data_IF_715598715848
#
_entry.id   IF_715598715848
#
_cell.length_a   1.000
_cell.length_b   1.000
_cell.length_c   1.000
_cell.angle_alpha   90.00
_cell.angle_beta   90.00
_cell.angle_gamma   90.00
#
_symmetry.space_group_name_H-M   'P 1'
#
loop_
_entity.id
_entity.type
_entity.pdbx_description
1 polymer ?
#
# COMPACT_ATOMS: atom_id res chain seq x y z
N UNK A 1 30.38 -7.39 7.23
CA UNK A 1 30.01 -6.53 7.73
C UNK A 1 29.37 -5.45 7.34
N UNK A 2 30.18 -4.71 6.13
CA UNK A 2 29.90 -4.04 4.68
C UNK A 2 28.70 -4.30 3.79
N UNK A 3 28.93 -5.85 3.43
CA UNK A 3 28.05 -6.29 2.37
C UNK A 3 26.67 -6.40 2.85
N UNK A 4 26.08 -6.81 4.64
CA UNK A 4 25.35 -7.13 5.10
C UNK A 4 24.62 -5.63 5.75
N UNK A 5 25.19 -4.72 5.59
CA UNK A 5 24.71 -3.46 5.87
C UNK A 5 23.99 -3.10 4.39
N UNK A 6 24.65 -3.11 3.19
CA UNK A 6 24.59 -2.37 2.17
C UNK A 6 23.42 -3.21 1.85
N UNK A 7 23.14 -4.58 1.96
CA UNK A 7 22.10 -5.56 1.61
C UNK A 7 21.02 -5.32 2.80
N UNK A 8 20.89 -4.39 3.43
CA UNK A 8 20.04 -4.31 4.45
C UNK A 8 19.52 -2.64 4.22
N UNK A 9 20.39 -1.80 3.48
CA UNK A 9 19.99 -0.82 3.30
C UNK A 9 19.14 -0.58 1.43
N UNK A 10 19.94 -1.71 0.59
CA UNK A 10 19.10 -2.30 -0.44
C UNK A 10 17.92 -2.51 -0.40
N UNK A 11 17.69 -3.18 0.49
CA UNK A 11 15.75 -3.92 0.94
C UNK A 11 15.35 -2.73 1.83
N UNK A 12 15.60 -2.18 2.12
CA UNK A 12 15.07 -0.59 2.83
C UNK A 12 14.69 0.25 1.68
N UNK A 13 15.57 0.55 0.90
CA UNK A 13 15.22 1.37 -0.02
C UNK A 13 14.41 0.77 -1.11
N UNK A 14 14.40 -0.37 -1.69
CA UNK A 14 13.65 -1.06 -2.78
C UNK A 14 12.02 -1.44 -1.71
N UNK A 15 11.91 -1.57 -0.76
CA UNK A 15 10.86 -1.78 -0.03
C UNK A 15 10.14 -0.01 0.21
N UNK A 16 10.87 0.77 0.47
CA UNK A 16 10.39 2.11 0.22
C UNK A 16 9.89 2.86 -1.41
N UNK A 17 10.62 1.94 -1.96
CA UNK A 17 10.49 2.58 -3.57
C UNK A 17 9.00 1.38 -3.35
N UNK A 18 8.99 0.26 -3.44
CA UNK A 18 7.87 -0.23 -3.21
C UNK A 18 6.37 0.28 -3.09
N UNK A 19 6.54 0.90 -1.40
CA UNK A 19 5.47 1.66 -0.60
C UNK A 19 5.11 3.08 -1.78
N UNK A 20 6.01 3.91 -2.59
CA UNK A 20 5.34 4.60 -2.97
C UNK A 20 5.15 4.47 -4.64
N UNK A 21 5.10 3.31 -4.71
CA UNK A 21 5.33 3.29 -6.18
C UNK A 21 4.04 3.65 -6.94
N UNK A 22 2.48 3.48 -5.97
CA UNK A 22 1.71 3.79 -6.74
C UNK A 22 1.32 5.15 -6.74
N UNK A 23 1.66 5.98 -6.22
CA UNK A 23 2.10 7.44 -6.17
C UNK A 23 2.72 8.38 -7.16
N UNK A 24 3.45 7.17 -7.62
CA UNK A 24 4.35 7.98 -8.72
C UNK A 24 3.69 8.22 -10.06
N UNK A 25 4.23 9.03 -10.94
CA UNK A 25 3.60 9.14 -12.27
C UNK A 25 4.01 7.78 -13.01
N UNK A 26 3.13 7.58 -13.85
CA UNK A 26 2.98 6.79 -14.38
C UNK A 26 1.33 6.12 -15.62
N UNK A 27 1.60 4.67 -16.07
CA UNK A 27 0.25 4.42 -16.31
C UNK A 27 -0.47 3.75 -15.02
N UNK A 28 -1.82 3.10 -15.29
CA UNK A 28 -1.87 2.27 -14.20
C UNK A 28 -1.71 0.82 -14.27
N UNK A 29 -1.24 0.85 -13.08
CA UNK A 29 -0.56 -0.94 -12.18
C UNK A 29 -1.39 -1.29 -11.06
N UNK A 30 -2.38 -2.08 -11.29
CA UNK A 30 -3.05 -3.04 -10.41
C UNK A 30 -2.02 -3.36 -9.19
N UNK A 31 -0.83 -3.91 -9.75
CA UNK A 31 0.07 -4.64 -8.91
C UNK A 31 1.22 -4.13 -8.35
N UNK A 32 1.26 -2.62 -8.25
CA UNK A 32 1.92 -1.43 -7.68
C UNK A 32 0.66 -1.46 -6.41
N UNK A 33 -0.59 -1.19 -6.52
CA UNK A 33 -1.05 -1.09 -5.25
C UNK A 33 -0.79 -2.04 -4.24
N UNK A 34 -0.86 -3.82 -5.20
CA UNK A 34 -1.39 -4.78 -3.97
C UNK A 34 0.25 -5.36 -3.49
N UNK A 35 1.46 -4.64 -4.38
CA UNK A 35 2.88 -4.83 -3.29
C UNK A 35 2.89 -3.99 -2.64
N UNK A 36 2.17 -2.15 -3.14
CA UNK A 36 2.60 -1.37 -1.70
C UNK A 36 1.85 -1.54 -0.94
N UNK A 37 0.19 -1.98 -0.56
CA UNK A 37 -0.22 -2.86 0.67
C UNK A 37 0.26 -3.31 1.17
N UNK A 38 0.56 -4.78 0.53
CA UNK A 38 1.65 -6.26 1.42
C UNK A 38 2.54 -6.12 1.42
N UNK A 39 3.38 -4.94 1.38
CA UNK A 39 4.39 -4.33 1.77
C UNK A 39 4.17 -3.60 3.28
N UNK A 40 3.24 -2.93 2.97
CA UNK A 40 3.04 -2.00 4.06
C UNK A 40 2.42 -2.60 5.75
N UNK A 41 1.49 -3.79 4.95
CA UNK A 41 1.09 -4.88 5.60
C UNK A 41 1.57 -5.67 6.47
N UNK A 42 2.89 -6.44 5.60
CA UNK A 42 4.06 -6.77 6.68
C UNK A 42 4.88 -6.23 7.12
N UNK A 43 4.91 -5.01 6.90
CA UNK A 43 5.90 -3.92 8.08
C UNK A 43 5.21 -3.97 9.07
N UNK A 44 3.57 -3.60 9.47
CA UNK A 44 2.69 -3.21 10.65
C UNK A 44 2.67 -4.92 11.37
N UNK A 45 2.71 -6.08 10.76
CA UNK A 45 2.82 -7.64 11.47
C UNK A 45 4.06 -7.79 11.69
N UNK A 46 5.35 -7.41 10.79
CA UNK A 46 6.68 -7.75 11.17
C UNK A 46 7.18 -7.15 12.33
N UNK A 47 6.12 -5.83 12.42
CA UNK A 47 6.49 -4.69 13.71
C UNK A 47 6.22 -5.19 14.81
N UNK A 48 5.19 -5.81 15.07
CA UNK A 48 4.13 -6.37 16.19
C UNK A 48 5.01 -7.69 16.41
N UNK A 49 5.18 -8.83 15.11
CA UNK A 49 5.68 -10.16 15.57
C UNK A 49 7.08 -10.18 15.80
N UNK A 50 7.76 -9.94 14.43
CA UNK A 50 9.68 -10.15 14.01
C UNK A 50 10.08 -8.95 15.30
N UNK A 51 9.98 -7.93 14.95
CA UNK A 51 11.01 -6.98 15.90
C UNK A 51 11.15 -7.12 17.59
N UNK A 52 10.36 -8.05 18.20
CA UNK A 52 10.46 -8.17 19.71
C UNK A 52 11.46 -9.39 19.49
N UNK A 53 11.38 -10.46 18.73
CA UNK A 53 11.98 -11.42 18.61
C UNK A 53 13.48 -11.19 18.17
N UNK A 54 13.68 -10.18 17.35
CA UNK A 54 14.93 -9.47 16.43
C UNK A 54 15.81 -9.11 17.68
N UNK A 55 14.97 -7.71 18.73
CA UNK A 55 15.39 -7.25 19.38
C UNK A 55 16.07 -8.38 20.78
N UNK A 56 15.54 -9.54 21.49
CA UNK A 56 15.61 -10.05 22.33
C UNK A 56 17.12 -10.85 21.36
N UNK A 57 17.07 -11.34 20.64
CA UNK A 57 18.12 -12.04 19.54
C UNK A 57 19.36 -11.55 19.75
N UNK A 58 18.84 -10.22 19.09
CA UNK A 58 20.02 -8.90 19.01
C UNK A 58 20.70 -8.69 20.24
N UNK A 59 20.37 -8.57 21.29
CA UNK A 59 20.63 -8.67 22.89
C UNK A 59 21.22 -9.50 23.23
N UNK A 60 20.98 -10.92 22.93
CA UNK A 60 21.46 -12.44 23.39
C UNK A 60 22.67 -12.29 22.72
N UNK A 61 23.09 -12.21 21.09
CA UNK A 61 24.58 -11.69 20.64
C UNK A 61 25.42 -11.07 20.80
N UNK A 62 24.77 -10.16 21.73
CA UNK A 62 25.64 -8.99 22.75
C UNK A 62 26.10 -9.46 23.63
N UNK A 63 25.26 -10.02 24.28
CA UNK A 63 25.43 -11.14 25.89
C UNK A 63 26.55 -12.01 25.48
N UNK A 64 26.42 -12.74 24.58
CA UNK A 64 27.36 -13.89 23.83
C UNK A 64 28.48 -13.36 23.93
N UNK A 65 28.50 -12.74 23.11
CA UNK A 65 29.77 -11.76 22.40
C UNK A 65 30.88 -11.24 23.46
N UNK A 66 30.47 -10.66 24.31
CA UNK A 66 30.50 -10.32 25.91
C UNK A 66 30.96 -11.21 26.88
N UNK A 67 30.55 -12.39 26.87
CA UNK A 67 30.91 -13.66 27.68
C UNK A 67 31.96 -14.34 27.01
N UNK A 68 32.43 -14.63 25.80
CA UNK A 68 33.14 -14.86 24.89
C UNK A 68 34.58 -14.29 24.99
N UNK A 69 34.52 -13.04 25.16
CA UNK A 69 35.48 -12.13 25.59
C UNK A 69 36.34 -12.46 26.98
N UNK A 70 35.19 -12.64 28.01
CA UNK A 70 34.94 -13.14 29.27
C UNK A 70 35.84 -14.42 29.35
N UNK A 71 35.80 -15.37 28.08
CA UNK A 71 36.10 -16.82 28.36
C UNK A 71 35.12 -17.43 29.10
N UNK A 72 33.97 -17.04 29.25
CA UNK A 72 32.24 -17.54 29.77
C UNK A 72 31.82 -18.52 29.11
N UNK A 73 31.60 -19.43 30.02
CA UNK A 73 30.55 -20.64 28.88
C UNK A 73 29.48 -20.21 28.54
N UNK A 74 29.35 -19.75 26.97
CA UNK A 74 27.61 -19.21 26.48
C UNK A 74 27.35 -20.01 25.68
N UNK A 75 25.85 -20.02 26.44
CA UNK A 75 24.29 -21.44 25.79
C UNK A 75 24.33 -20.76 24.16
N UNK A 76 24.37 -21.56 23.60
CA UNK A 76 23.83 -21.29 22.05
C UNK A 76 22.58 -21.55 22.18
N UNK A 77 22.04 -20.56 22.22
CA UNK A 77 20.60 -20.19 21.90
C UNK A 77 19.61 -19.57 20.45
N UNK A 78 21.18 -19.76 19.93
CA UNK A 78 20.79 -18.61 18.19
C UNK A 78 19.45 -19.81 17.44
N UNK A 79 19.71 -20.57 17.38
CA UNK A 79 18.58 -22.11 16.78
C UNK A 79 16.99 -21.83 17.37
N UNK A 80 16.92 -21.84 18.61
CA UNK A 80 15.41 -21.17 19.12
C UNK A 80 15.17 -19.95 18.78
N UNK A 81 15.73 -18.41 18.41
CA UNK A 81 15.24 -17.94 18.01
C UNK A 81 14.73 -17.85 16.34
N UNK A 82 16.35 -18.48 15.66
CA UNK A 82 16.27 -18.79 14.33
C UNK A 82 13.88 -19.56 14.13
N UNK A 83 13.92 -20.68 14.86
CA UNK A 83 12.90 -21.08 14.53
C UNK A 83 11.41 -20.38 15.28
N UNK A 84 11.47 -18.79 16.13
CA UNK A 84 10.13 -18.20 16.08
C UNK A 84 10.52 -17.70 15.26
N UNK A 85 11.23 -17.27 15.09
CA UNK A 85 11.53 -16.23 13.51
C UNK A 85 10.48 -16.74 12.40
N UNK A 86 10.95 -17.77 12.20
CA UNK A 86 10.20 -18.44 11.13
C UNK A 86 9.32 -18.82 11.17
N UNK A 87 8.69 -18.81 12.15
CA UNK A 87 7.11 -19.33 12.44
C UNK A 87 6.47 -17.87 12.68
N UNK A 88 7.29 -16.92 12.92
CA UNK A 88 6.83 -15.30 13.07
C UNK A 88 6.66 -14.74 11.50
N UNK A 89 7.24 -15.22 10.86
CA UNK A 89 7.29 -15.17 9.12
C UNK A 89 6.27 -15.41 8.43
N UNK A 90 5.97 -16.71 8.80
CA UNK A 90 4.32 -17.13 8.40
C UNK A 90 3.49 -16.52 8.66
N UNK A 91 3.00 -15.83 9.73
CA UNK A 91 1.99 -14.57 9.63
C UNK A 91 2.41 -13.65 8.70
N UNK A 92 3.13 -12.78 8.95
CA UNK A 92 3.92 -11.96 7.65
C UNK A 92 3.60 -12.04 6.57
N UNK A 93 3.86 -13.37 6.28
CA UNK A 93 3.92 -13.44 4.46
C UNK A 93 2.31 -14.00 4.37
N UNK A 94 1.59 -14.65 5.31
CA UNK A 94 0.09 -14.69 5.16
C UNK A 94 -0.63 -13.58 4.93
N UNK A 95 -0.25 -12.45 5.82
CA UNK A 95 -1.06 -11.33 6.01
C UNK A 95 -0.75 -10.51 4.41
N UNK A 96 0.31 -10.36 4.26
CA UNK A 96 0.89 -10.33 2.55
C UNK A 96 0.26 -10.57 1.77
N UNK A 97 0.19 -11.85 1.51
CA UNK A 97 -0.77 -12.64 0.09
C UNK A 97 -1.75 -12.89 0.70
N UNK A 98 -3.14 -12.70 1.70
CA UNK A 98 -3.84 -12.12 1.60
C UNK A 98 -4.66 -10.97 1.15
N UNK A 99 -3.29 -9.48 1.52
CA UNK A 99 -3.91 -8.31 0.48
C UNK A 99 -3.39 -8.40 -1.09
N UNK A 100 -2.44 -9.21 -1.37
CA UNK A 100 -2.14 -9.52 -2.84
C UNK A 100 -3.16 -10.09 -3.64
N UNK A 101 -4.66 -11.03 -2.62
CA UNK A 101 -5.52 -11.99 -2.69
C UNK A 101 -6.45 -10.80 -3.89
N UNK A 102 -6.76 -9.82 -2.45
CA UNK A 102 -7.73 -9.11 -2.74
C UNK A 102 -7.34 -7.75 -3.92
N UNK A 103 -6.21 -7.13 -3.41
CA UNK A 103 -6.03 -6.23 -4.76
C UNK A 103 -5.38 -7.02 -5.98
N UNK A 104 -5.25 -8.27 -6.16
CA UNK A 104 -4.39 -8.16 -7.58
C UNK A 104 -4.65 -9.59 -8.05
N UNK A 105 -5.82 -10.48 -6.90
CA UNK A 105 -5.80 -12.04 -7.18
C UNK A 105 -4.70 -12.85 -7.33
N UNK A 106 -4.87 -14.14 -7.27
CA UNK A 106 -3.99 -15.46 -6.60
C UNK A 106 -2.72 -15.27 -7.09
N UNK A 107 -2.12 -14.88 -8.10
CA UNK A 107 -1.58 -15.01 -8.98
C UNK A 107 -0.26 -14.36 -8.03
N UNK A 108 -0.46 -12.75 -7.98
CA UNK A 108 0.65 -12.65 -7.10
C UNK A 108 0.81 -12.84 -5.46
N UNK A 109 0.00 -13.43 -4.88
CA UNK A 109 -0.13 -14.51 -3.51
C UNK A 109 0.70 -15.34 -3.93
N UNK A 110 1.08 -16.19 -4.85
CA UNK A 110 1.59 -17.48 -5.13
C UNK A 110 3.23 -16.85 -5.19
N UNK A 111 3.40 -16.21 -6.09
CA UNK A 111 4.51 -15.31 -6.01
C UNK A 111 5.28 -15.53 -4.91
N UNK A 112 4.50 -14.46 -4.55
CA UNK A 112 5.14 -14.18 -2.38
C UNK A 112 5.17 -15.23 -2.15
N UNK A 113 4.21 -15.85 -1.59
CA UNK A 113 4.31 -16.95 -1.23
C UNK A 113 5.81 -18.29 -1.44
N UNK A 114 5.78 -18.35 -2.69
CA UNK A 114 6.46 -18.95 -3.38
C UNK A 114 8.15 -18.69 -3.04
N UNK A 115 8.48 -17.12 -3.03
CA UNK A 115 9.61 -16.09 -2.55
C UNK A 115 9.93 -16.38 -1.49
N UNK A 116 8.94 -16.36 -0.54
CA UNK A 116 9.03 -16.51 0.97
C UNK A 116 9.46 -17.67 1.33
N UNK A 117 8.87 -18.87 0.65
CA UNK A 117 9.09 -20.24 0.95
C UNK A 117 10.41 -21.10 0.30
N UNK A 118 10.86 -20.24 -0.80
CA UNK A 118 12.36 -20.44 -1.32
C UNK A 118 13.61 -19.82 0.16
N UNK A 119 13.29 -18.36 0.33
CA UNK A 119 13.75 -17.74 1.61
C UNK A 119 13.60 -19.10 2.77
N UNK A 120 13.06 -19.09 3.76
CA UNK A 120 12.87 -19.95 4.62
C UNK A 120 13.54 -21.78 4.59
N UNK A 121 13.19 -21.89 3.26
CA UNK A 121 13.90 -23.07 2.50
C UNK A 121 15.74 -23.00 3.12
N UNK A 122 16.16 -21.94 2.54
CA UNK A 122 17.10 -21.86 1.92
C UNK A 122 17.88 -20.94 3.92
N UNK A 123 17.14 -20.74 4.77
CA UNK A 123 17.59 -20.19 5.86
C UNK A 123 17.92 -21.79 6.68
N UNK A 124 17.07 -22.37 6.19
CA UNK A 124 16.83 -24.08 7.34
C UNK A 124 17.50 -24.65 6.79
N UNK A 125 18.45 -25.08 5.28
CA UNK A 125 19.31 -25.47 4.93
C UNK A 125 20.76 -25.20 5.74
N UNK A 126 20.86 -23.78 5.53
CA UNK A 126 21.73 -23.09 6.33
C UNK A 126 21.80 -23.42 7.52
N UNK A 127 21.11 -23.68 8.53
CA UNK A 127 21.41 -23.89 10.09
C UNK A 127 21.71 -25.32 10.29
N UNK A 128 21.30 -26.36 9.56
CA UNK A 128 21.50 -27.95 9.15
C UNK A 128 23.25 -27.90 8.54
N UNK A 129 23.70 -27.53 8.15
CA UNK A 129 24.65 -27.84 7.43
C UNK A 129 26.11 -27.71 8.27
N UNK A 130 26.07 -27.05 9.37
CA UNK A 130 27.13 -26.92 10.25
C UNK A 130 28.22 -26.04 10.14
N UNK A 131 28.15 -25.84 8.60
CA UNK A 131 29.49 -25.05 7.87
C UNK A 131 29.26 -23.98 8.52
N UNK A 132 30.12 -22.89 9.05
CA UNK A 132 30.53 -21.38 8.93
C UNK A 132 29.61 -20.36 8.85
N UNK A 133 27.85 -20.86 8.98
CA UNK A 133 26.73 -20.02 8.91
C UNK A 133 26.67 -19.18 10.10
N UNK A 134 27.57 -19.43 10.72
CA UNK A 134 27.49 -18.30 12.27
C UNK A 134 27.60 -17.22 11.77
N UNK A 135 28.45 -16.64 10.82
CA UNK A 135 28.86 -15.45 10.26
C UNK A 135 27.43 -15.08 9.35
N UNK A 136 26.92 -15.54 9.08
CA UNK A 136 25.70 -14.93 8.37
C UNK A 136 24.37 -14.70 8.94
N UNK A 137 24.38 -15.23 10.32
CA UNK A 137 22.83 -15.54 10.90
C UNK A 137 23.44 -14.64 12.19
N UNK A 138 24.51 -13.95 12.03
CA UNK A 138 25.17 -12.51 13.33
C UNK A 138 23.75 -11.55 12.69
N UNK A 139 23.76 -11.08 11.33
CA UNK A 139 22.80 -10.60 11.47
C UNK A 139 21.15 -10.28 11.29
N UNK A 140 20.76 -11.51 10.92
CA UNK A 140 19.22 -11.50 10.98
C UNK A 140 18.72 -10.88 12.19
N UNK A 141 19.04 -11.10 13.26
CA UNK A 141 18.55 -9.98 14.47
C UNK A 141 18.25 -8.53 13.99
N UNK A 142 19.74 -8.41 13.38
CA UNK A 142 19.32 -6.67 12.81
C UNK A 142 18.19 -6.65 11.53
N UNK A 143 18.13 -7.32 11.26
CA UNK A 143 16.90 -7.46 10.05
C UNK A 143 15.99 -7.65 10.68
N UNK A 144 15.42 -7.99 11.04
CA UNK A 144 14.31 -8.46 11.90
C UNK A 144 13.84 -6.98 12.60
N UNK A 145 14.90 -6.82 13.39
CA UNK A 145 14.30 -5.53 14.09
C UNK A 145 14.27 -4.03 13.38
N UNK A 146 15.07 -4.08 12.44
CA UNK A 146 14.94 -2.60 11.93
C UNK A 146 14.33 -2.61 10.56
N UNK A 147 13.87 -3.76 9.82
CA UNK A 147 13.52 -3.42 8.54
C UNK A 147 11.79 -3.30 8.52
N UNK A 148 10.88 -3.98 9.52
CA UNK A 148 9.74 -3.44 9.64
C UNK A 148 9.38 -1.77 10.15
N UNK A 149 10.41 -1.85 11.01
CA UNK A 149 10.41 -0.29 12.07
C UNK A 149 10.44 0.61 10.91
N UNK A 150 11.09 0.39 10.14
CA UNK A 150 11.79 1.42 9.37
C UNK A 150 10.42 1.37 8.01
N UNK A 151 9.88 0.58 7.86
CA UNK A 151 8.56 0.75 6.61
C UNK A 151 7.63 1.19 7.32
N UNK A 152 7.40 0.73 8.78
CA UNK A 152 6.32 1.61 9.20
C UNK A 152 6.28 3.21 9.38
N UNK A 153 7.86 3.54 9.57
CA UNK A 153 8.22 4.60 10.10
C UNK A 153 8.19 5.65 9.14
N UNK A 154 8.68 4.92 7.49
CA UNK A 154 8.05 6.11 6.45
C UNK A 154 6.76 5.87 5.84
N UNK A 155 6.19 4.67 6.28
CA UNK A 155 4.54 4.99 6.35
C UNK A 155 3.89 6.28 7.16
N UNK A 156 4.29 6.46 8.34
CA UNK A 156 3.94 7.23 8.73
C UNK A 156 4.27 8.62 8.88
N UNK A 157 5.64 8.97 8.15
CA UNK A 157 5.97 9.98 8.13
C UNK A 157 5.49 10.65 6.66
N UNK A 158 5.51 10.08 5.73
CA UNK A 158 5.19 10.18 4.60
C UNK A 158 4.20 9.93 3.56
N UNK A 159 3.81 9.16 3.85
CA UNK A 159 2.86 8.31 2.39
C UNK A 159 1.12 9.19 2.44
N UNK A 160 1.00 10.13 3.53
CA UNK A 160 0.18 10.92 3.87
C UNK A 160 0.12 11.87 2.80
N UNK A 161 1.64 12.75 2.39
CA UNK A 161 2.17 13.81 1.76
C UNK A 161 2.38 12.97 0.41
N UNK A 162 2.63 11.87 -0.32
CA UNK A 162 2.66 11.36 -1.24
C UNK A 162 1.24 10.80 -1.77
N UNK A 163 0.21 10.92 -0.69
CA UNK A 163 -1.29 10.71 -1.69
C UNK A 163 -1.60 12.19 -1.60
N UNK A 164 -1.24 13.12 -1.10
CA UNK A 164 -1.89 14.57 -1.09
C UNK A 164 -1.06 15.06 -2.60
N UNK A 165 0.12 14.73 -2.76
CA UNK A 165 0.62 15.06 -4.10
C UNK A 165 0.56 14.36 -5.11
N UNK A 166 0.05 13.20 -5.01
CA UNK A 166 -0.53 11.64 -6.16
C UNK A 166 -1.90 13.09 -6.67
N UNK A 167 -2.85 12.68 -5.46
CA UNK A 167 -4.11 13.31 -5.80
C UNK A 167 -4.08 15.00 -6.56
N UNK A 168 -3.28 15.82 -5.97
CA UNK A 168 -3.15 17.33 -6.71
C UNK A 168 -2.72 16.25 -8.27
N UNK A 169 -1.24 15.95 -8.45
CA UNK A 169 -1.64 15.61 -9.95
C UNK A 169 -2.40 14.81 -11.03
N UNK A 170 -3.73 14.32 -10.33
CA UNK A 170 -4.42 13.39 -11.10
C UNK A 170 -5.77 14.38 -10.92
N UNK A 171 -6.04 15.39 -10.38
CA UNK A 171 -6.73 16.72 -10.44
C UNK A 171 -6.47 17.12 -12.00
N UNK A 172 -5.03 17.49 -11.90
CA UNK A 172 -4.48 18.62 -12.61
C UNK A 172 -4.54 17.92 -14.23
N UNK A 173 -4.29 16.42 -14.12
CA UNK A 173 -4.48 15.46 -15.24
C UNK A 173 -6.37 15.89 -15.87
N UNK A 174 -6.94 15.56 -14.99
CA UNK A 174 -8.26 15.66 -15.53
C UNK A 174 -8.81 17.22 -15.70
N UNK A 175 -8.17 18.11 -15.66
CA UNK A 175 -8.22 19.86 -16.46
C UNK A 175 -8.69 19.80 -17.93
N UNK A 176 -8.19 18.57 -18.93
CA UNK A 176 -8.00 18.69 -20.21
C UNK A 176 -9.73 17.29 -20.30
N UNK A 177 -10.06 16.47 -19.69
CA UNK A 177 -11.39 16.01 -19.80
C UNK A 177 -12.49 16.64 -19.55
N UNK A 178 -12.30 17.33 -18.40
CA UNK A 178 -13.10 18.41 -17.84
C UNK A 178 -13.71 19.05 -18.93
N UNK A 179 -12.63 20.12 -19.86
CA UNK A 179 -12.49 21.53 -20.67
C UNK A 179 -13.77 20.40 -21.81
N UNK A 180 -13.01 19.19 -22.43
CA UNK A 180 -14.15 18.35 -23.55
C UNK A 180 -15.33 18.17 -23.21
N UNK A 181 -15.64 17.99 -21.79
CA UNK A 181 -16.79 18.02 -21.90
C UNK A 181 -18.04 19.08 -21.10
N UNK A 182 -17.19 20.16 -21.23
CA UNK A 182 -17.77 21.28 -21.19
C UNK A 182 -17.56 22.04 -22.59
N UNK A 183 -17.10 21.97 -23.10
CA UNK A 183 -16.28 22.14 -24.68
C UNK A 183 -18.17 21.50 -25.13
N UNK A 184 -18.44 19.88 -25.39
CA UNK A 184 -19.19 19.26 -25.58
C UNK A 184 -20.70 20.00 -25.25
N UNK A 185 -21.09 20.34 -24.48
CA UNK A 185 -21.88 21.30 -23.27
C UNK A 185 -22.25 22.37 -24.22
N UNK A 186 -21.71 22.95 -24.66
CA UNK A 186 -21.31 24.48 -25.03
C UNK A 186 -21.54 24.16 -26.72
N UNK A 187 -21.52 23.26 -27.20
CA UNK A 187 -21.71 23.00 -29.04
C UNK A 187 -23.30 21.85 -28.93
N UNK A 188 -23.67 21.31 -28.43
CA UNK A 188 -24.98 20.85 -28.01
C UNK A 188 -25.99 21.13 -26.98
N UNK A 189 -25.30 22.08 -26.30
CA UNK A 189 -26.78 22.86 -25.20
C UNK A 189 -27.01 21.58 -24.01
N UNK A 190 -26.05 20.58 -23.72
CA UNK A 190 -26.58 19.07 -22.94
C UNK A 190 -25.11 18.96 -22.65
N UNK A 191 -24.70 17.97 -21.38
CA UNK A 191 -23.69 17.54 -21.03
C UNK A 191 -24.00 15.60 -21.90
N UNK A 192 -22.98 15.34 -22.32
CA UNK A 192 -22.89 13.81 -22.85
C UNK A 192 -24.09 13.08 -22.49
N UNK A 193 -24.37 12.13 -22.64
CA UNK A 193 -25.52 10.95 -21.54
C UNK A 193 -24.04 9.74 -21.31
N UNK A 194 -23.22 10.25 -21.92
CA UNK A 194 -22.15 9.04 -21.61
C UNK A 194 -20.51 9.33 -22.39
N UNK A 195 -19.47 8.94 -21.79
CA UNK A 195 -18.57 9.16 -22.44
C UNK A 195 -17.66 7.86 -22.21
N UNK A 196 -18.26 6.95 -22.02
CA UNK A 196 -17.65 5.37 -21.59
C UNK A 196 -16.98 5.07 -23.06
N UNK A 197 -15.76 4.73 -22.88
CA UNK A 197 -14.63 4.48 -23.92
C UNK A 197 -14.03 2.80 -23.64
N UNK A 198 -14.02 2.58 -24.77
CA UNK A 198 -13.45 1.13 -24.03
C UNK A 198 -11.30 1.49 -24.33
N UNK A 199 -10.80 2.36 -24.54
CA UNK A 199 -9.75 3.12 -24.96
C UNK A 199 -9.73 3.92 -24.03
N UNK A 200 -8.88 4.51 -22.73
CA UNK A 200 -9.29 5.71 -21.98
C UNK A 200 -8.08 6.39 -22.97
N UNK A 201 -8.88 7.70 -23.36
CA UNK A 201 -8.14 8.93 -23.97
C UNK A 201 -7.16 9.72 -22.98
N UNK A 202 -7.80 9.75 -21.77
CA UNK A 202 -7.60 10.53 -20.87
C UNK A 202 -6.46 9.96 -19.84
N UNK A 203 -5.03 10.25 -19.82
CA UNK A 203 -4.66 9.56 -18.35
C UNK A 203 -4.69 10.11 -17.81
N UNK A 204 -4.42 9.26 -16.67
CA UNK A 204 -4.70 9.53 -14.65
C UNK A 204 -3.13 9.89 -14.51
N UNK A 205 -1.96 9.92 -15.65
CA UNK A 205 -0.84 9.95 -15.28
C UNK A 205 -0.53 9.26 -13.45
N UNK A 206 -1.10 8.66 -13.00
CA UNK A 206 -0.57 7.92 -11.86
C UNK A 206 -0.25 6.58 -11.62
N UNK A 207 -0.07 5.96 -11.28
CA UNK A 207 0.25 4.50 -11.34
C UNK A 207 -0.87 3.91 -10.70
N UNK A 208 -0.72 4.52 -9.45
CA UNK A 208 -2.12 4.05 -8.73
C UNK A 208 -3.67 4.13 -8.61
N UNK A 209 -4.12 4.99 -10.15
CA UNK A 209 -5.10 5.64 -10.42
C UNK A 209 -5.47 5.14 -11.34
N UNK A 210 -6.59 4.20 -11.86
CA UNK A 210 -6.99 3.04 -13.31
C UNK A 210 -7.20 4.34 -14.19
N UNK A 211 -8.73 5.01 -14.07
CA UNK A 211 -9.44 5.97 -15.06
C UNK A 211 -10.57 7.04 -14.37
N UNK A 212 -10.55 7.61 -14.80
CA UNK A 212 -11.57 8.63 -14.71
C UNK A 212 -13.13 8.12 -15.11
N UNK A 213 -13.45 8.77 -14.45
CA UNK A 213 -15.21 7.89 -14.79
C UNK A 213 -15.89 9.06 -14.47
N UNK A 214 -17.20 8.92 -15.19
CA UNK A 214 -17.92 10.34 -15.44
C UNK A 214 -19.69 9.57 -15.19
N UNK A 215 -19.94 10.38 -14.37
CA UNK A 215 -21.75 10.18 -13.96
C UNK A 215 -22.66 11.28 -14.06
N UNK A 216 -23.47 11.36 -15.23
CA UNK A 216 -24.20 12.28 -15.74
C UNK A 216 -25.42 12.84 -14.58
N UNK A 217 -25.45 14.08 -14.52
CA UNK A 217 -26.10 14.45 -12.84
C UNK A 217 -27.27 15.51 -13.46
N UNK A 218 -28.35 15.38 -14.32
CA UNK A 218 -29.25 16.59 -14.98
C UNK A 218 -28.82 17.22 -15.51
N UNK A 219 -28.58 18.29 -15.10
CA UNK A 219 -28.16 19.53 -16.01
C UNK A 219 -26.40 20.03 -15.14
N UNK A 220 -25.73 18.75 -14.41
CA UNK A 220 -24.56 18.89 -13.68
C UNK A 220 -24.12 17.51 -14.77
N UNK A 221 -22.43 17.07 -13.72
CA UNK A 221 -21.96 15.56 -13.53
C UNK A 221 -21.16 15.61 -12.53
N UNK A 222 -20.89 14.33 -12.34
CA UNK A 222 -19.41 13.82 -11.61
C UNK A 222 -18.09 13.85 -12.12
N UNK A 223 -17.22 13.98 -12.38
CA UNK A 223 -16.26 13.55 -12.42
C UNK A 223 -15.41 12.95 -11.60
N UNK A 224 -14.66 11.37 -11.61
CA UNK A 224 -14.35 11.21 -10.18
C UNK A 224 -13.47 9.95 -10.39
N UNK A 225 -12.39 9.63 -9.60
CA UNK A 225 -11.61 8.33 -9.65
C UNK A 225 -11.16 7.95 -8.40
N UNK A 226 -11.40 6.43 -8.42
CA UNK A 226 -10.47 6.35 -6.93
C UNK A 226 -9.27 6.22 -6.92
N UNK A 227 -8.67 6.39 -5.44
CA UNK A 227 -7.62 6.69 -5.26
C UNK A 227 -6.75 5.96 -3.81
N UNK A 228 -5.38 5.30 -3.97
CA UNK A 228 -5.15 4.88 -3.23
C UNK A 228 -4.47 5.29 -1.95
N UNK A 229 -5.50 5.20 -0.95
CA UNK A 229 -5.91 5.93 0.45
C UNK A 229 -4.70 5.58 1.34
N UNK A 230 -3.99 6.72 2.08
CA UNK A 230 -2.82 6.53 3.28
C UNK A 230 -3.80 5.59 4.00
N UNK A 231 -4.55 5.31 4.42
CA UNK A 231 -5.47 4.65 5.31
C UNK A 231 -5.59 2.98 5.05
N UNK A 232 -5.43 2.27 5.84
CA UNK A 232 -5.53 1.02 5.56
C UNK A 232 -7.63 0.89 5.85
N UNK A 233 -7.83 -0.40 5.07
CA UNK A 233 -9.42 -0.51 4.73
C UNK A 233 -10.41 0.59 4.20
N UNK A 234 -10.02 1.77 3.74
CA UNK A 234 -10.24 2.83 3.48
C UNK A 234 -10.48 3.47 1.98
N UNK A 235 -11.51 3.51 1.52
CA UNK A 235 -11.25 3.35 -0.09
C UNK A 235 -11.53 5.39 -0.05
N UNK A 236 -10.73 5.68 -1.36
CA UNK A 236 -10.92 7.40 -1.53
C UNK A 236 -11.09 7.41 -2.52
N UNK A 237 -12.39 8.06 -2.71
CA UNK A 237 -12.80 8.46 -4.30
C UNK A 237 -12.79 10.20 -4.06
N UNK A 238 -12.51 10.86 -5.21
CA UNK A 238 -12.03 11.60 -5.34
C UNK A 238 -12.56 12.43 -6.76
N UNK A 239 -13.35 13.44 -6.07
CA UNK A 239 -14.40 13.53 -6.96
C UNK A 239 -14.80 15.21 -7.55
N UNK A 240 -15.31 15.40 -8.92
CA UNK A 240 -15.60 16.96 -9.31
C UNK A 240 -17.35 17.04 -9.32
N UNK A 241 -17.48 18.25 -9.23
CA UNK A 241 -18.96 18.52 -9.45
C UNK A 241 -18.92 20.36 -9.75
N UNK A 242 -19.21 20.68 -10.95
CA UNK A 242 -19.38 21.95 -11.51
C UNK A 242 -19.82 22.86 -10.75
N UNK A 243 -21.06 22.29 -9.99
CA UNK A 243 -21.94 23.11 -8.77
C UNK A 243 -21.77 22.66 -7.35
N UNK A 244 -21.05 21.86 -6.93
CA UNK A 244 -20.29 21.51 -5.77
C UNK A 244 -21.48 20.77 -5.38
N UNK A 245 -22.40 20.11 -6.28
CA UNK A 245 -23.65 18.95 -5.73
C UNK A 245 -22.93 17.28 -5.84
N UNK A 246 -21.78 17.11 -5.64
CA UNK A 246 -21.24 15.79 -5.40
C UNK A 246 -21.77 14.98 -4.39
N UNK A 247 -22.12 13.74 -5.19
CA UNK A 247 -22.74 12.70 -4.09
C UNK A 247 -22.12 11.24 -4.94
N UNK A 248 -22.00 10.52 -3.30
CA UNK A 248 -21.45 9.15 -3.63
C UNK A 248 -21.62 8.75 -2.87
N UNK A 249 -22.00 7.43 -3.15
CA UNK A 249 -22.51 6.50 -2.78
C UNK A 249 -21.99 4.77 -2.37
N UNK A 250 -21.66 4.29 -1.20
CA UNK A 250 -21.12 2.58 -1.34
C UNK A 250 -21.98 1.65 -2.15
N UNK A 251 -23.01 1.85 -2.68
CA UNK A 251 -23.49 0.48 -3.41
C UNK A 251 -24.60 1.28 -4.78
N UNK A 252 -24.81 0.41 -5.61
CA UNK A 252 -25.87 0.67 -6.91
C UNK A 252 -27.15 0.89 -6.50
N UNK A 253 -27.16 -0.32 -5.32
CA UNK A 253 -28.89 -0.88 -4.99
C UNK A 253 -29.50 0.67 -4.22
N UNK A 254 -28.48 1.21 -3.53
CA UNK A 254 -28.67 2.32 -2.46
C UNK A 254 -29.60 3.29 -3.61
N UNK A 255 -28.89 3.41 -4.43
CA UNK A 255 -29.58 4.84 -6.05
C UNK A 255 -30.70 4.02 -6.26
N UNK A 256 -31.00 3.02 -6.70
CA UNK A 256 -32.00 2.00 -6.90
C UNK A 256 -32.85 2.43 -5.98
N UNK A 257 -32.96 2.33 -4.60
CA UNK A 257 -34.03 1.42 -3.45
C UNK A 257 -34.44 3.23 -2.82
N UNK A 258 -33.37 3.84 -2.67
CA UNK A 258 -33.62 5.17 -1.79
C UNK A 258 -34.28 6.40 -2.58
N UNK A 259 -34.69 7.32 -1.95
CA UNK A 259 -35.07 8.48 -2.31
C UNK A 259 -33.91 9.24 -2.03
N UNK A 260 -34.16 10.88 -2.92
CA UNK A 260 -32.09 11.39 -2.87
C UNK A 260 -32.35 12.00 -1.49
N UNK A 261 -33.21 12.45 -0.55
CA UNK A 261 -33.44 12.67 0.70
C UNK A 261 -32.68 11.85 1.54
N UNK A 262 -33.45 10.12 1.50
CA UNK A 262 -32.63 9.02 1.92
C UNK A 262 -31.59 9.05 1.42
N UNK A 263 -30.83 9.10 0.33
CA UNK A 263 -29.02 8.86 0.29
C UNK A 263 -28.91 10.21 0.96
N UNK A 264 -29.10 11.29 0.28
CA UNK A 264 -28.11 12.57 1.73
C UNK A 264 -28.06 11.90 3.13
N UNK A 265 -28.98 11.15 3.77
CA UNK A 265 -28.82 11.19 4.82
C UNK A 265 -28.30 9.12 5.13
N UNK A 266 -28.16 8.70 4.31
CA UNK A 266 -27.41 7.31 3.95
C UNK A 266 -26.13 7.11 2.90
N UNK A 267 -25.28 7.91 3.27
CA UNK A 267 -24.33 8.39 2.29
C UNK A 267 -23.36 7.41 2.46
N UNK A 268 -22.96 6.44 2.84
CA UNK A 268 -22.29 5.27 2.74
C UNK A 268 -20.69 5.48 3.12
N UNK A 269 -19.83 7.17 2.85
CA UNK A 269 -19.48 7.77 3.27
C UNK A 269 -19.06 8.00 4.86
N UNK A 270 -18.14 7.96 5.29
CA UNK A 270 -17.51 7.91 6.73
C UNK A 270 -17.17 9.88 6.81
N UNK A 271 -16.12 10.20 6.10
CA UNK A 271 -16.19 11.49 6.07
C UNK A 271 -15.91 12.06 4.73
N UNK A 272 -15.58 13.22 4.81
CA UNK A 272 -15.91 14.65 3.25
C UNK A 272 -14.50 15.35 3.79
N UNK A 273 -13.82 15.44 2.60
CA UNK A 273 -12.52 16.82 2.70
C UNK A 273 -12.72 17.67 1.70
N UNK A 274 -12.24 18.83 1.76
CA UNK A 274 -12.09 20.03 0.67
C UNK A 274 -10.71 18.97 -0.14
N UNK A 275 -10.14 19.60 -1.21
CA UNK A 275 -9.09 19.06 -1.36
C UNK A 275 -8.29 20.72 -1.77
N UNK A 276 -8.88 21.59 -1.41
CA UNK A 276 -8.47 23.05 -1.56
C UNK A 276 -8.57 22.99 -3.28
N UNK A 277 -8.37 22.49 -4.03
CA UNK A 277 -8.97 22.71 -5.49
C UNK A 277 -10.52 23.23 -5.79
N UNK A 278 -10.94 24.03 -6.65
CA UNK A 278 -12.40 24.70 -6.53
C UNK A 278 -12.99 23.30 -6.81
N UNK A 279 -14.59 23.27 -6.56
CA UNK A 279 -15.24 21.97 -6.74
C UNK A 279 -15.01 20.44 -6.97
N UNK A 280 -13.70 19.87 -5.97
CA UNK A 280 -13.24 18.58 -6.02
C UNK A 280 -13.02 18.94 -4.21
N UNK A 281 -13.81 17.36 -4.15
CA UNK A 281 -13.94 16.78 -2.62
C UNK A 281 -13.55 14.92 -2.78
N UNK A 282 -12.92 15.03 -1.72
CA UNK A 282 -12.66 13.49 -0.87
C UNK A 282 -13.51 13.01 -0.24
N UNK A 283 -14.31 11.76 -0.34
CA UNK A 283 -14.55 11.01 -0.41
C UNK A 283 -14.20 9.92 0.91
N UNK A 284 -14.06 9.21 2.30
CA UNK A 284 -13.72 8.47 2.44
C UNK A 284 -14.79 7.51 2.85
N UNK A 285 -14.93 6.24 2.06
CA UNK A 285 -15.40 4.70 2.57
C UNK A 285 -15.03 4.10 3.37
N UNK A 286 -15.86 3.12 4.24
CA UNK A 286 -15.03 1.79 4.87
C UNK A 286 -15.27 0.72 4.02
#
# INVERSE_FOLDING_TARGET
>A
MTKSILLLCLVVVLAVLVVFYPFLPGQYDASAVALSMSTQVAGWIGLVLLTPIGMVWLVHELRRRAALVRREPATDRGRAFAIAACVASVAVAGGAAAIAVEESGFALAIILLSLWGAIVARCLRSTRAGDGGTQRLRFVPLYLTLLPGLIVLVRVAFVEQAAQWSRNRVIAACESYIADIEAYRVAHGRYPDSVASLNPDYPTRTVGVDRFRYEPAGDTYNVWFEHVSPRFDVNEIVMFNPRDEQQATSHDADILQFSLERLNQTRGYFAVHETGTPHWKVFLFD
#
